data_IF_691548529306
#
_entry.id   IF_691548529306
#
_cell.length_a   1.000
_cell.length_b   1.000
_cell.length_c   1.000
_cell.angle_alpha   90.00
_cell.angle_beta   90.00
_cell.angle_gamma   90.00
#
_symmetry.space_group_name_H-M   'P 1'
#
loop_
_entity.id
_entity.type
_entity.pdbx_description
1 polymer ?
#
# COMPACT_ATOMS: atom_id res chain seq x y z
N UNK A 1 6.61 -0.93 8.47
CA UNK A 1 5.99 0.76 8.45
C UNK A 1 7.23 1.54 8.95
N UNK A 2 7.02 2.63 8.31
CA UNK A 2 8.09 3.12 8.93
C UNK A 2 7.89 4.75 8.28
N UNK A 3 7.53 5.83 9.39
CA UNK A 3 8.13 7.29 9.50
C UNK A 3 8.93 7.97 9.67
N UNK A 4 9.02 9.11 9.11
CA UNK A 4 10.64 9.91 8.72
C UNK A 4 10.57 11.20 8.52
N UNK A 5 11.14 12.36 8.72
CA UNK A 5 10.55 13.65 8.31
C UNK A 5 12.06 14.31 8.05
N UNK A 6 12.02 15.35 7.23
CA UNK A 6 12.99 16.18 6.98
C UNK A 6 13.07 17.54 7.33
N UNK A 7 13.42 18.50 8.06
CA UNK A 7 12.60 19.55 8.33
C UNK A 7 11.50 20.06 8.21
N UNK A 8 10.53 19.03 9.14
CA UNK A 8 9.04 19.17 9.27
C UNK A 8 8.55 18.67 8.26
N UNK A 9 9.14 18.16 7.49
CA UNK A 9 8.00 17.60 5.48
C UNK A 9 7.68 16.07 6.04
N UNK A 10 6.69 15.51 6.59
CA UNK A 10 6.48 14.13 6.67
C UNK A 10 6.92 13.25 5.36
N UNK A 11 7.49 11.82 5.45
CA UNK A 11 7.19 11.29 4.54
C UNK A 11 6.86 9.39 5.48
N UNK A 12 5.28 8.94 5.07
CA UNK A 12 5.17 7.74 5.76
C UNK A 12 5.42 6.42 4.78
N UNK A 13 5.48 5.75 5.22
CA UNK A 13 5.45 4.30 3.81
C UNK A 13 5.51 2.59 4.59
N UNK A 14 4.03 2.16 4.33
CA UNK A 14 3.81 0.64 4.88
C UNK A 14 4.03 -0.36 3.61
N UNK A 15 4.17 -1.20 3.75
CA UNK A 15 4.48 -2.25 2.73
C UNK A 15 3.62 -3.99 3.72
N UNK A 16 3.32 -4.39 2.82
CA UNK A 16 2.73 -6.00 3.17
C UNK A 16 3.46 -6.73 2.62
N UNK A 17 4.11 -8.16 3.06
CA UNK A 17 4.63 -9.30 2.74
C UNK A 17 4.11 -10.16 3.55
N UNK A 18 4.38 -11.65 2.80
CA UNK A 18 3.77 -12.99 3.06
C UNK A 18 4.99 -13.67 3.45
N UNK A 19 5.85 -14.16 4.51
CA UNK A 19 6.97 -14.65 4.56
C UNK A 19 6.52 -16.24 4.51
N UNK A 20 7.23 -16.84 3.32
CA UNK A 20 7.18 -17.93 2.28
C UNK A 20 7.43 -18.71 1.60
N UNK A 21 8.15 -19.65 1.32
CA UNK A 21 8.32 -19.99 -0.12
C UNK A 21 7.05 -20.51 -1.54
N UNK A 22 7.21 -20.49 -2.36
CA UNK A 22 6.26 -20.53 -3.39
C UNK A 22 5.04 -19.15 -3.40
N UNK A 23 3.83 -19.79 -4.64
CA UNK A 23 3.31 -18.54 -4.09
C UNK A 23 2.33 -18.61 -3.26
N UNK A 24 1.34 -17.11 -2.72
CA UNK A 24 1.23 -17.39 -1.72
C UNK A 24 -0.93 -17.09 -2.44
N UNK A 25 -1.47 -18.13 -1.85
CA UNK A 25 -2.92 -18.56 -2.44
C UNK A 25 -3.74 -18.64 -1.12
N UNK A 26 -5.18 -18.20 -1.80
CA UNK A 26 -6.25 -18.14 -0.53
C UNK A 26 -6.49 -16.64 -0.01
N UNK A 27 -7.03 -16.23 0.91
CA UNK A 27 -7.67 -14.98 1.58
C UNK A 27 -6.40 -14.19 1.57
N UNK A 28 -5.44 -14.26 1.76
CA UNK A 28 -3.99 -13.94 2.29
C UNK A 28 -3.47 -13.06 0.62
N UNK A 29 -3.41 -14.08 -0.21
CA UNK A 29 -3.32 -13.53 -1.38
C UNK A 29 -3.95 -12.68 -2.22
N UNK A 30 -5.79 -13.04 -1.65
CA UNK A 30 -6.63 -12.04 -2.12
C UNK A 30 -6.91 -10.32 -1.35
N UNK A 31 -6.44 -10.64 0.44
CA UNK A 31 -6.50 -9.50 0.66
C UNK A 31 -5.31 -8.55 0.24
N UNK A 32 -4.00 -9.07 -0.09
CA UNK A 32 -2.43 -8.50 -0.55
C UNK A 32 -3.03 -7.81 -1.63
N UNK A 33 -3.64 -8.72 -2.95
CA UNK A 33 -4.08 -8.44 -4.04
C UNK A 33 -4.96 -7.08 -4.08
N UNK A 34 -5.89 -7.31 -3.23
CA UNK A 34 -7.24 -5.80 -3.04
C UNK A 34 -6.25 -4.93 -2.35
N UNK A 35 -5.45 -4.85 -1.73
CA UNK A 35 -4.44 -3.99 -1.01
C UNK A 35 -4.29 -3.20 -1.81
N UNK A 36 -3.08 -3.56 -2.96
CA UNK A 36 -2.45 -3.18 -3.70
C UNK A 36 -3.19 -2.48 -5.05
N UNK A 37 -4.16 -3.13 -5.12
CA UNK A 37 -5.30 -2.74 -6.10
C UNK A 37 -5.85 -1.40 -5.21
N UNK A 38 -6.22 -1.06 -4.62
CA UNK A 38 -6.98 0.24 -3.80
C UNK A 38 -5.78 1.25 -3.71
N UNK A 39 -4.52 0.80 -3.35
CA UNK A 39 -3.59 1.45 -3.00
C UNK A 39 -2.97 2.45 -4.84
N UNK A 40 -3.31 1.67 -5.63
CA UNK A 40 -3.26 1.91 -7.22
C UNK A 40 -4.37 3.22 -7.44
N UNK A 41 -5.86 2.63 -7.26
CA UNK A 41 -6.71 3.29 -7.11
C UNK A 41 -6.34 4.68 -6.52
N UNK A 42 -6.27 4.57 -5.52
CA UNK A 42 -5.93 6.03 -4.37
C UNK A 42 -4.96 6.89 -5.16
N UNK A 43 -3.79 6.25 -5.73
CA UNK A 43 -2.38 6.81 -6.54
C UNK A 43 -3.79 7.94 -7.81
N UNK A 44 -4.16 7.30 -8.78
CA UNK A 44 -4.87 7.57 -9.76
C UNK A 44 -6.08 8.90 -9.14
N UNK A 45 -6.60 8.62 -8.59
CA UNK A 45 -8.12 9.23 -8.12
C UNK A 45 -7.79 10.44 -7.19
N UNK A 46 -6.85 10.40 -6.13
CA UNK A 46 -6.31 11.63 -5.52
C UNK A 46 -5.66 12.68 -6.20
N UNK A 47 -6.59 13.49 -6.60
CA UNK A 47 -6.08 14.68 -7.24
C UNK A 47 -7.22 15.84 -6.77
N UNK A 48 -6.76 16.78 -7.51
CA UNK A 48 -8.17 18.41 -7.00
C UNK A 48 -9.45 18.18 -7.80
N UNK A 49 -10.11 18.25 -6.79
CA UNK A 49 -11.81 18.18 -7.82
C UNK A 49 -12.66 16.63 -7.95
N UNK A 50 -11.56 15.72 -7.02
CA UNK A 50 -12.36 13.99 -6.52
C UNK A 50 -12.64 14.04 -5.50
N UNK A 51 -13.78 13.88 -4.67
CA UNK A 51 -13.92 13.43 -3.32
C UNK A 51 -14.17 11.92 -3.31
#
# INVERSE_FOLDING_TARGET
>A
DMGCHIDGFIAVVAHTHVIQDGPVKGRAADVVAAANTAAEVALRLVRPGKK
#
